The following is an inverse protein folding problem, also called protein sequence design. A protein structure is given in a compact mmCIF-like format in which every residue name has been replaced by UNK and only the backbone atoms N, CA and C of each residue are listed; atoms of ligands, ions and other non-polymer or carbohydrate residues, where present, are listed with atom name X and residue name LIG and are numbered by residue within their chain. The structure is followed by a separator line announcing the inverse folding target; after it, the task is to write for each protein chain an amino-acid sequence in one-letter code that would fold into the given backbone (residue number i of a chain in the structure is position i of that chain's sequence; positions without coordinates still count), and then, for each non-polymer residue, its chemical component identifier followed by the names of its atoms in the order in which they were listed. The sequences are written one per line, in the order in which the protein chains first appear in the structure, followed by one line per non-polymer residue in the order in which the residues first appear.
data_IF_160461514785
#
_entry.id   IF_160461514785
#
_cell.length_a   1.000
_cell.length_b   1.000
_cell.length_c   1.000
_cell.angle_alpha   90.00
_cell.angle_beta   90.00
_cell.angle_gamma   90.00
#
_symmetry.space_group_name_H-M   'P 1'
#
loop_
_entity.id
_entity.type
_entity.pdbx_description
1 polymer ?
#
# COMPACT_ATOMS: atom_id res chain seq x y z
N UNK A 1 47.63 9.21 42.97
CA UNK A 1 47.73 10.43 41.78
C UNK A 1 46.13 9.71 41.02
N UNK A 2 45.20 11.17 40.83
CA UNK A 2 43.67 10.99 40.58
C UNK A 2 44.25 11.08 38.59
N UNK A 3 43.41 10.05 37.74
CA UNK A 3 42.91 10.89 37.39
C UNK A 3 42.91 9.79 35.98
N UNK A 4 41.67 9.15 35.00
CA UNK A 4 40.33 9.73 34.61
C UNK A 4 39.35 8.70 34.04
N UNK A 5 38.23 8.41 34.91
CA UNK A 5 37.38 7.22 34.37
C UNK A 5 36.68 8.18 33.48
N UNK A 6 36.26 7.74 32.23
CA UNK A 6 35.60 8.60 30.92
C UNK A 6 34.87 7.26 30.46
N UNK A 7 33.57 7.10 30.96
CA UNK A 7 32.43 6.77 30.57
C UNK A 7 32.10 6.57 28.93
N UNK A 8 32.14 5.33 28.91
CA UNK A 8 31.92 4.16 27.70
C UNK A 8 30.60 4.59 27.65
N UNK A 9 29.74 5.47 27.03
CA UNK A 9 28.52 5.70 27.08
C UNK A 9 27.62 6.11 25.63
N UNK A 10 28.57 6.25 24.85
CA UNK A 10 28.65 6.02 23.02
C UNK A 10 28.15 5.28 22.39
N UNK A 11 28.30 4.05 22.30
CA UNK A 11 28.24 2.96 21.55
C UNK A 11 26.97 2.01 20.97
N UNK A 12 26.32 2.65 22.19
CA UNK A 12 24.60 2.11 22.32
C UNK A 12 23.85 3.27 22.11
N UNK A 13 23.90 4.89 22.23
CA UNK A 13 23.47 5.08 21.84
C UNK A 13 22.98 5.14 19.99
N UNK A 14 24.39 5.27 19.44
CA UNK A 14 24.83 5.22 17.78
C UNK A 14 23.60 3.89 17.52
N UNK A 15 23.83 2.71 18.44
CA UNK A 15 23.72 1.56 17.34
C UNK A 15 22.41 1.50 17.41
N UNK A 16 21.42 1.90 18.40
CA UNK A 16 19.87 2.50 18.77
C UNK A 16 19.51 3.17 16.99
N UNK A 17 20.08 4.60 16.43
CA UNK A 17 19.89 5.16 15.17
C UNK A 17 20.29 4.54 14.61
N UNK A 18 21.39 3.67 14.53
CA UNK A 18 21.53 2.45 13.34
C UNK A 18 20.26 1.90 12.96
N UNK A 19 19.98 1.10 14.01
CA UNK A 19 18.68 -0.16 13.94
C UNK A 19 17.33 0.27 13.38
N UNK A 20 16.74 1.70 13.74
CA UNK A 20 15.95 2.67 13.27
C UNK A 20 16.29 2.85 12.04
N UNK A 21 17.18 3.13 11.55
CA UNK A 21 17.32 3.53 9.83
C UNK A 21 17.90 2.51 8.85
N UNK A 22 17.29 1.18 9.74
CA UNK A 22 17.24 -0.20 8.29
C UNK A 22 16.03 -0.41 8.01
N UNK A 23 14.91 -0.03 8.91
CA UNK A 23 13.36 -0.45 8.94
C UNK A 23 12.57 0.69 8.25
N UNK A 24 13.35 0.75 6.31
CA UNK A 24 12.26 1.31 5.88
C UNK A 24 10.95 0.50 6.28
N UNK A 25 9.83 0.92 6.76
CA UNK A 25 8.48 0.23 7.15
C UNK A 25 7.84 0.94 5.37
N UNK A 26 7.98 0.12 4.75
CA UNK A 26 7.11 0.15 3.84
C UNK A 26 5.27 -0.15 4.29
N UNK A 27 4.81 0.91 4.79
CA UNK A 27 3.26 0.67 4.75
C UNK A 27 2.56 0.08 3.51
N UNK A 28 2.70 -0.68 3.10
CA UNK A 28 1.90 -1.38 1.69
C UNK A 28 0.97 -1.74 2.18
N UNK A 29 -0.69 -0.94 1.88
CA UNK A 29 -1.80 -1.73 2.25
C UNK A 29 -2.05 -2.14 0.62
N UNK A 30 -1.78 -3.87 0.82
CA UNK A 30 -2.19 -4.18 -0.52
C UNK A 30 -3.83 -4.27 -0.54
N UNK A 31 -4.68 -4.07 -2.23
CA UNK A 31 -5.52 -3.82 -2.05
C UNK A 31 -6.18 -5.15 -2.17
N UNK A 32 -7.35 -4.96 -0.98
CA UNK A 32 -8.32 -6.63 -0.94
C UNK A 32 -9.09 -6.98 -2.35
N UNK A 33 -9.74 -8.06 -1.80
CA UNK A 33 -10.75 -8.52 -2.94
C UNK A 33 -11.73 -7.48 -3.48
N UNK A 34 -12.55 -7.08 -2.05
CA UNK A 34 -13.50 -6.37 -1.73
C UNK A 34 -13.27 -4.76 -2.68
N UNK A 35 -12.53 -4.39 -2.57
CA UNK A 35 -12.04 -3.21 -3.32
C UNK A 35 -11.82 -3.38 -5.04
N UNK A 36 -11.23 -4.30 -5.07
CA UNK A 36 -11.14 -5.19 -6.23
C UNK A 36 -12.14 -4.94 -7.24
N UNK A 37 -13.25 -5.58 -6.60
CA UNK A 37 -15.05 -6.08 -6.92
C UNK A 37 -15.58 -4.63 -7.34
N UNK A 38 -15.40 -3.66 -6.17
CA UNK A 38 -16.04 -2.48 -5.88
C UNK A 38 -15.62 -1.55 -7.73
N UNK A 39 -14.00 -1.48 -7.58
CA UNK A 39 -14.24 -0.89 -9.03
C UNK A 39 -13.93 -1.63 -10.01
N UNK A 40 -14.36 -3.06 -9.96
CA UNK A 40 -14.65 -3.60 -11.74
C UNK A 40 -15.93 -3.24 -11.57
N UNK A 41 -17.09 -3.29 -10.19
CA UNK A 41 -18.73 -2.68 -10.73
C UNK A 41 -18.68 -1.49 -11.15
N UNK A 42 -17.77 -0.56 -11.18
CA UNK A 42 -18.19 0.97 -11.45
C UNK A 42 -17.54 1.62 -12.60
N UNK A 43 -16.54 0.85 -13.03
CA UNK A 43 -15.97 0.97 -14.52
C UNK A 43 -16.51 0.41 -15.51
N UNK A 44 -16.86 0.95 -16.42
CA UNK A 44 -17.72 0.45 -17.72
C UNK A 44 -16.20 -0.16 -18.49
N UNK A 45 -16.78 -0.91 -19.56
CA UNK A 45 -15.81 -1.78 -20.18
C UNK A 45 -14.33 -0.83 -20.51
N UNK A 46 -14.46 0.11 -21.39
CA UNK A 46 -13.86 1.05 -21.81
C UNK A 46 -12.71 1.70 -20.68
N UNK A 47 -13.65 2.16 -19.70
CA UNK A 47 -12.41 2.57 -18.86
C UNK A 47 -11.80 1.53 -17.72
N UNK A 48 -12.15 -0.02 -17.94
CA UNK A 48 -11.59 -0.86 -18.05
C UNK A 48 -10.14 -0.95 -18.28
N UNK A 49 -10.68 -1.36 -19.75
CA UNK A 49 -9.39 -1.50 -20.76
C UNK A 49 -8.04 -0.45 -20.47
N UNK A 50 -8.43 0.75 -19.98
CA UNK A 50 -8.12 2.31 -20.26
C UNK A 50 -6.95 1.62 -18.65
N UNK A 51 -7.71 1.90 -17.81
CA UNK A 51 -7.29 1.50 -16.63
C UNK A 51 -6.27 0.34 -16.41
N UNK A 52 -6.52 -1.30 -17.14
CA UNK A 52 -5.80 -1.96 -17.25
C UNK A 52 -4.47 -1.87 -18.15
N UNK A 53 -4.53 -1.08 -18.88
CA UNK A 53 -3.49 -0.76 -19.87
C UNK A 53 -2.18 0.54 -19.40
N UNK A 54 -2.72 1.08 -18.55
CA UNK A 54 -2.44 2.15 -17.39
C UNK A 54 -1.54 1.86 -16.44
N UNK A 55 -2.30 0.35 -16.05
CA UNK A 55 -1.94 -0.51 -14.84
C UNK A 55 -0.28 -1.08 -15.52
N UNK A 56 0.11 -1.46 -16.58
CA UNK A 56 1.13 -1.84 -17.06
C UNK A 56 2.74 -0.34 -17.34
N UNK A 57 2.08 0.35 -16.78
CA UNK A 57 3.00 1.64 -16.94
C UNK A 57 3.77 1.55 -15.81
N UNK A 58 4.93 2.19 -15.54
CA UNK A 58 5.77 2.06 -14.30
C UNK A 58 6.06 3.85 -14.16
N UNK A 59 6.14 4.43 -15.22
CA UNK A 59 6.53 6.16 -15.07
C UNK A 59 5.37 7.03 -14.88
N UNK A 60 5.63 7.82 -14.19
CA UNK A 60 4.72 8.82 -13.20
C UNK A 60 3.46 9.08 -14.28
N UNK A 61 4.48 9.86 -15.45
CA UNK A 61 2.80 10.30 -16.59
C UNK A 61 2.74 8.99 -17.39
N UNK A 62 1.25 8.76 -17.93
CA UNK A 62 0.57 7.92 -18.78
C UNK A 62 1.55 8.45 -20.04
N UNK A 63 1.94 7.70 -20.84
CA UNK A 63 2.10 8.16 -22.58
C UNK A 63 1.33 8.28 -23.46
N UNK A 64 1.27 9.41 -24.83
CA UNK A 64 0.62 9.81 -25.35
C UNK A 64 0.10 8.70 -26.05
N UNK A 65 0.66 7.42 -26.18
CA UNK A 65 -0.14 6.45 -26.83
C UNK A 65 -0.68 5.24 -26.09
N UNK A 66 -1.14 5.55 -25.69
CA UNK A 66 -1.96 4.66 -24.18
C UNK A 66 -3.13 3.89 -24.91
N UNK A 67 -3.46 4.59 -26.06
CA UNK A 67 -4.85 4.05 -26.75
C UNK A 67 -4.63 2.83 -27.64
N UNK A 68 -3.08 2.42 -27.91
CA UNK A 68 -2.75 1.63 -28.32
C UNK A 68 -2.29 0.22 -27.74
N UNK A 69 -1.82 0.25 -26.54
CA UNK A 69 -2.18 -0.46 -24.67
C UNK A 69 -3.62 -0.49 -24.95
N UNK A 70 -4.76 -0.13 -24.61
CA UNK A 70 -5.64 -0.43 -24.04
C UNK A 70 -6.54 -1.15 -25.24
N UNK A 71 -6.24 -1.55 -26.92
CA UNK A 71 -6.45 -2.28 -27.67
C UNK A 71 -5.42 -3.83 -27.44
N UNK A 72 -4.67 -4.09 -26.44
CA UNK A 72 -3.94 -5.21 -26.30
C UNK A 72 -5.02 -6.35 -24.85
N UNK A 73 -5.87 -5.25 -24.44
CA UNK A 73 -6.43 -5.65 -23.48
C UNK A 73 -7.40 -6.24 -24.07
N UNK A 74 -7.48 -7.77 -23.80
CA UNK A 74 -8.91 -8.74 -24.46
C UNK A 74 -9.81 -8.00 -23.60
N UNK A 75 -10.91 -7.72 -24.67
CA UNK A 75 -12.38 -7.57 -24.00
C UNK A 75 -13.25 -8.45 -23.66
N UNK A 76 -13.47 -10.06 -23.80
CA UNK A 76 -13.83 -11.14 -23.44
C UNK A 76 -13.50 -11.67 -22.14
N UNK A 77 -12.37 -10.53 -21.17
CA UNK A 77 -11.92 -11.41 -20.58
C UNK A 77 -12.81 -9.98 -19.24
N UNK A 78 -13.40 -10.58 -18.06
CA UNK A 78 -13.80 -9.60 -17.56
C UNK A 78 -13.35 -8.81 -16.62
N UNK A 79 -13.19 -7.24 -16.32
CA UNK A 79 -13.01 -6.36 -15.40
C UNK A 79 -12.19 -6.77 -14.40
N UNK A 80 -12.70 -7.29 -13.64
CA UNK A 80 -12.58 -8.05 -12.14
C UNK A 80 -11.45 -8.99 -12.39
N UNK A 81 -11.82 -9.86 -13.48
CA UNK A 81 -10.28 -11.01 -13.55
C UNK A 81 -9.24 -10.11 -14.13
N UNK A 82 -9.39 -9.15 -15.05
CA UNK A 82 -8.13 -8.49 -15.31
C UNK A 82 -7.27 -7.92 -13.87
N UNK A 83 -7.89 -7.51 -13.31
CA UNK A 83 -7.62 -6.27 -11.97
C UNK A 83 -6.56 -7.32 -11.07
N UNK A 84 -7.64 -8.97 -11.07
CA UNK A 84 -7.23 -10.00 -10.44
C UNK A 84 -5.58 -10.10 -11.04
N UNK A 85 -5.70 -10.45 -11.84
CA UNK A 85 -4.67 -11.04 -12.54
C UNK A 85 -3.36 -10.21 -11.82
N UNK A 86 -3.55 -8.76 -12.45
CA UNK A 86 -2.11 -7.71 -11.97
C UNK A 86 -2.06 -7.51 -10.70
N UNK A 87 -3.03 -7.77 -9.70
CA UNK A 87 -2.83 -7.63 -8.31
C UNK A 87 -2.39 -9.42 -7.76
N UNK A 88 -1.95 -9.90 -8.23
CA UNK A 88 -1.19 -11.51 -8.07
C UNK A 88 0.28 -11.72 -8.91
N UNK A 89 -0.01 -11.12 -10.00
CA UNK A 89 1.27 -11.02 -10.89
C UNK A 89 2.68 -10.40 -10.08
N UNK A 90 3.76 -11.47 -9.92
CA UNK A 90 5.01 -10.42 -9.47
C UNK A 90 5.37 -9.26 -10.39
N UNK A 91 5.64 -9.56 -11.57
CA UNK A 91 6.25 -8.47 -12.55
C UNK A 91 5.13 -7.24 -12.62
N UNK A 92 4.08 -7.52 -11.86
CA UNK A 92 2.98 -6.49 -12.20
C UNK A 92 2.41 -5.93 -11.08
N UNK A 93 1.47 -6.65 -10.63
CA UNK A 93 0.54 -5.53 -9.32
C UNK A 93 1.12 -6.24 -8.01
N UNK A 94 1.49 -7.42 -7.75
CA UNK A 94 2.00 -8.03 -6.76
C UNK A 94 2.64 -6.87 -5.39
N UNK A 95 1.85 -6.85 -4.63
CA UNK A 95 2.76 -6.21 -3.43
C UNK A 95 2.78 -4.33 -3.60
N UNK A 96 1.81 -4.00 -4.92
CA UNK A 96 1.92 -2.36 -5.19
C UNK A 96 0.50 -2.23 -4.01
N UNK A 97 0.78 -0.90 -3.39
CA UNK A 97 -0.57 -0.29 -3.15
C UNK A 97 -1.29 0.37 -4.08
N UNK A 98 -2.22 0.49 -2.55
CA UNK A 98 -3.29 1.46 -3.11
C UNK A 98 -3.29 3.04 -4.16
N UNK A 99 -1.73 3.28 -3.90
CA UNK A 99 -1.38 4.31 -4.49
C UNK A 99 -1.64 4.07 -5.78
N UNK A 100 -0.73 2.93 -6.51
CA UNK A 100 -0.59 3.04 -7.60
C UNK A 100 -1.76 3.10 -8.32
N UNK A 101 -3.03 2.07 -7.96
CA UNK A 101 -4.47 2.20 -8.84
C UNK A 101 -4.88 3.13 -8.44
N UNK A 102 -4.77 4.38 -6.95
CA UNK A 102 -5.40 5.63 -6.87
C UNK A 102 -5.12 6.75 -8.43
N UNK A 103 -3.67 6.30 -8.30
CA UNK A 103 -2.85 7.13 -9.21
C UNK A 103 -3.24 7.24 -10.97
N UNK A 104 -3.48 5.71 -11.32
CA UNK A 104 -4.08 5.36 -12.37
C UNK A 104 -5.29 5.62 -12.47
N UNK A 105 -6.13 5.44 -11.50
CA UNK A 105 -7.67 5.65 -11.62
C UNK A 105 -8.03 7.75 -12.02
N UNK A 106 -7.13 8.59 -11.18
CA UNK A 106 -6.83 9.71 -11.45
C UNK A 106 -6.98 10.13 -13.18
N UNK A 107 -5.44 9.42 -13.35
CA UNK A 107 -4.96 9.73 -15.28
C UNK A 107 -5.87 9.20 -15.79
N UNK A 108 -6.75 8.62 -15.67
CA UNK A 108 -8.21 8.37 -16.43
C UNK A 108 -9.56 9.13 -16.50
N UNK A 109 -9.55 10.11 -15.40
CA UNK A 109 -10.70 10.61 -15.46
C UNK A 109 -11.46 9.61 -14.38
N UNK A 110 -10.76 9.48 -13.69
CA UNK A 110 -12.12 8.45 -12.85
C UNK A 110 -11.45 8.64 -10.72
N UNK A 111 -11.44 10.18 -10.81
CA UNK A 111 -11.34 10.90 -9.99
C UNK A 111 -12.05 10.48 -8.32
N UNK A 112 -13.53 10.24 -8.73
CA UNK A 112 -14.53 9.48 -7.49
C UNK A 112 -14.14 8.23 -7.36
N UNK A 113 -13.41 7.29 -8.13
CA UNK A 113 -12.80 5.91 -7.46
C UNK A 113 -11.32 6.15 -6.79
N UNK A 114 -10.90 6.79 -7.05
CA UNK A 114 -9.37 6.92 -6.75
C UNK A 114 -9.76 7.28 -5.60
N UNK A 115 -10.48 8.33 -4.92
CA UNK A 115 -10.85 9.09 -3.63
C UNK A 115 -11.70 8.33 -3.01
N UNK A 116 -12.07 7.10 -3.08
CA UNK A 116 -12.71 6.43 -2.63
C UNK A 116 -11.75 5.26 -2.05
N UNK A 117 -10.92 5.29 -3.59
CA UNK A 117 -9.81 4.04 -2.54
C UNK A 117 -8.81 4.55 -1.97
N UNK A 118 -8.74 5.81 -2.23
CA UNK A 118 -7.60 6.52 -1.19
C UNK A 118 -8.13 6.36 0.13
N UNK A 119 -9.77 6.65 0.47
CA UNK A 119 -10.39 6.75 2.09
C UNK A 119 -10.52 5.36 2.23
N UNK A 120 -10.58 4.30 1.43
CA UNK A 120 -11.00 2.75 2.29
C UNK A 120 -9.38 2.56 3.08
N UNK A 121 -8.40 2.38 2.02
CA UNK A 121 -7.21 2.77 2.64
C UNK A 121 -6.71 3.11 4.20
N UNK A 122 -7.19 4.42 4.28
CA UNK A 122 -7.32 5.32 5.93
C UNK A 122 -8.22 4.43 6.64
N UNK A 123 -8.92 3.71 6.11
CA UNK A 123 -9.66 3.27 7.18
C UNK A 123 -9.45 2.28 7.77
N UNK A 124 -9.04 1.41 6.69
CA UNK A 124 -8.08 0.04 7.08
C UNK A 124 -6.96 0.35 8.29
N UNK A 125 -6.45 1.72 7.59
CA UNK A 125 -5.27 1.64 8.35
C UNK A 125 -5.54 1.93 9.90
N UNK A 126 -6.40 3.22 10.21
CA UNK A 126 -7.51 3.52 11.59
C UNK A 126 -7.76 2.38 12.13
N UNK A 127 -8.42 1.54 11.57
CA UNK A 127 -8.34 0.29 12.31
C UNK A 127 -7.49 -0.97 12.64
N UNK A 128 -6.20 -0.82 11.96
CA UNK A 128 -5.35 -1.73 12.37
C UNK A 128 -4.17 -1.13 13.34
N UNK A 129 -3.98 0.33 13.47
CA UNK A 129 -3.52 1.29 14.13
C UNK A 129 -4.73 1.29 15.61
N UNK A 130 -6.04 1.15 15.78
CA UNK A 130 -6.58 0.85 17.29
C UNK A 130 -6.57 -0.54 17.54
N UNK A 131 -6.30 -1.39 16.57
CA UNK A 131 -6.12 -3.06 17.59
C UNK A 131 -5.41 -2.69 17.68
N UNK A 132 -3.68 -2.66 17.51
CA UNK A 132 -2.37 -2.38 17.87
C UNK A 132 -2.03 -1.97 19.12
N UNK A 133 -2.61 -0.27 18.90
CA UNK A 133 -2.84 0.11 20.79
C UNK A 133 -3.30 -0.63 21.61
N UNK A 134 -4.96 -1.02 21.27
CA UNK A 134 -5.61 -1.87 22.41
C UNK A 134 -5.05 -3.31 22.94
N UNK A 135 -3.91 -3.77 22.11
CA UNK A 135 -3.24 -5.07 21.92
C UNK A 135 -1.99 -4.59 23.36
N UNK A 136 -1.47 -3.63 22.45
CA UNK A 136 0.08 -3.19 23.59
C UNK A 136 -0.55 -2.63 25.00
N UNK A 137 -1.64 -2.23 25.12
CA UNK A 137 -2.06 -1.55 26.73
C UNK A 137 -3.21 -2.97 27.24
N UNK A 138 -3.87 -3.86 26.48
CA UNK A 138 -4.10 -4.81 27.79
C UNK A 138 -2.52 -5.98 27.49
N UNK A 139 -1.38 -6.07 26.64
CA UNK A 139 -0.34 -6.93 27.54
C UNK A 139 0.35 -6.09 28.45
N UNK A 140 0.61 -4.48 28.39
CA UNK A 140 0.90 -3.81 29.58
C UNK A 140 0.21 -4.10 31.00
N UNK A 141 -1.17 -4.34 31.02
CA UNK A 141 -1.78 -4.38 31.86
C UNK A 141 -1.62 -5.98 32.65
N UNK A 142 -1.65 -6.51 31.90
CA UNK A 142 -1.07 -8.09 31.96
C UNK A 142 -0.05 -7.86 32.74
N UNK A 143 0.80 -7.55 32.62
CA UNK A 143 2.45 -7.69 32.82
C UNK A 143 2.67 -6.89 34.66
N UNK A 144 1.38 -5.57 34.23
CA UNK A 144 1.42 -5.14 35.89
C UNK A 144 0.37 -5.82 37.13
N UNK A 145 -0.34 -6.21 36.33
CA UNK A 145 -0.95 -7.64 37.32
C UNK A 145 -0.33 -8.82 38.05
N UNK A 146 0.45 -9.28 37.05
CA UNK A 146 1.46 -10.86 37.41
C UNK A 146 3.02 -10.12 37.93
N UNK A 147 2.92 -8.76 38.47
CA UNK A 147 3.87 -8.94 39.49
C UNK A 147 4.00 -9.11 40.74
N UNK A 148 4.71 -9.76 41.45
CA UNK A 148 4.38 -10.52 42.87
C UNK A 148 3.92 -9.27 44.35
#
# INVERSE_FOLDING_TARGET
MKELSRTHEWPTRLSLIVILLRYDVLGTIDVNLNELEYLAARLNPFECRRLIAALHYITYDLPNNLAAAERNVDDDIPCIRHLLHWNSSPAEGKGNTHEILTHRLRQINRNDLADWLGKSSFVQIGKDLDRALVNTFDELVKEETELP
#
